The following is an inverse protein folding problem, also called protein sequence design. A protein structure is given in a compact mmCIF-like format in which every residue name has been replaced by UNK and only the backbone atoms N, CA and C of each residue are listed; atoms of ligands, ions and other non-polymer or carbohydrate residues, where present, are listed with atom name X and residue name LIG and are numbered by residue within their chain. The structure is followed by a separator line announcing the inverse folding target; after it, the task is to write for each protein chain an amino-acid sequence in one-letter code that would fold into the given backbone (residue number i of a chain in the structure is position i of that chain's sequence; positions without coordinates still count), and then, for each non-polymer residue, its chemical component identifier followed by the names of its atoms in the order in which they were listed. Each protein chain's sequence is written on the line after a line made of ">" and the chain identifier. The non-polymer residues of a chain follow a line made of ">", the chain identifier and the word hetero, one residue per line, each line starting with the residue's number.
data_IF_722436969113
#
_entry.id   IF_722436969113
#
_cell.length_a   1.000
_cell.length_b   1.000
_cell.length_c   1.000
_cell.angle_alpha   90.00
_cell.angle_beta   90.00
_cell.angle_gamma   90.00
#
_symmetry.space_group_name_H-M   'P 1'
#
loop_
_entity.id
_entity.type
_entity.pdbx_description
1 polymer ?
#
# COMPACT_ATOMS: atom_id res chain seq x y z
N UNK A 1 -6.07 11.49 -11.50
CA UNK A 1 -6.10 10.75 -10.54
C UNK A 1 -5.05 9.81 -10.12
N UNK A 2 -4.55 9.80 -8.99
CA UNK A 2 -3.88 8.89 -8.82
C UNK A 2 -4.59 7.56 -8.68
N UNK A 3 -3.98 6.32 -9.68
CA UNK A 3 -4.26 5.17 -9.60
C UNK A 3 -3.53 4.39 -8.90
N UNK A 4 -3.26 4.20 -8.14
CA UNK A 4 -2.65 3.28 -6.83
C UNK A 4 -3.57 2.88 -6.65
N UNK A 5 -3.20 1.68 -6.19
CA UNK A 5 -3.68 0.70 -5.34
C UNK A 5 -3.18 0.26 -4.27
N UNK A 6 -3.34 -0.11 -2.53
CA UNK A 6 -2.31 -0.65 -2.16
C UNK A 6 -3.58 -1.82 -1.24
N UNK A 7 -2.83 -2.74 -1.36
CA UNK A 7 -3.82 -4.22 -0.35
C UNK A 7 -3.40 -4.99 0.41
N UNK A 8 -3.15 -5.04 1.26
CA UNK A 8 -2.47 -5.98 2.46
C UNK A 8 -3.17 -7.37 2.53
N UNK A 9 -2.59 -8.34 2.54
CA UNK A 9 -3.30 -9.73 2.67
C UNK A 9 -2.58 -10.39 3.98
N UNK A 10 -3.09 -11.41 4.86
CA UNK A 10 -2.04 -11.62 5.78
C UNK A 10 -2.43 -13.52 5.12
N UNK A 11 -0.64 -13.86 5.98
CA UNK A 11 -0.89 -15.43 5.62
C UNK A 11 -0.03 -15.59 7.22
N UNK A 12 0.35 -17.07 6.78
CA UNK A 12 0.80 -17.74 7.41
C UNK A 12 2.44 -17.92 8.02
N UNK A 13 2.76 -17.21 6.58
CA UNK A 13 4.86 -17.35 7.19
C UNK A 13 5.01 -16.11 7.68
N UNK A 14 6.40 -16.00 8.43
CA UNK A 14 6.91 -15.28 9.54
C UNK A 14 8.07 -14.54 8.38
N UNK A 15 7.30 -13.98 7.06
CA UNK A 15 8.32 -13.38 6.25
C UNK A 15 7.05 -11.80 5.47
N UNK A 16 7.53 -11.08 5.06
CA UNK A 16 7.37 -10.07 4.79
C UNK A 16 7.58 -10.16 3.07
N UNK A 17 6.03 -10.06 2.36
CA UNK A 17 6.40 -10.42 0.54
C UNK A 17 5.13 -9.25 0.02
N UNK A 18 6.78 -8.89 -0.75
CA UNK A 18 5.61 -7.27 -1.58
C UNK A 18 5.43 -7.83 -3.14
N UNK A 19 4.58 -7.63 -3.25
CA UNK A 19 4.20 -7.35 -4.92
C UNK A 19 3.62 -6.40 -6.02
N UNK A 20 4.83 -6.03 -6.73
CA UNK A 20 4.46 -4.80 -7.17
C UNK A 20 3.40 -4.82 -8.94
N UNK A 21 2.78 -4.96 -9.06
CA UNK A 21 1.86 -4.75 -10.33
C UNK A 21 2.26 -3.77 -11.18
N UNK A 22 2.69 -2.98 -12.13
CA UNK A 22 2.44 -2.04 -12.95
C UNK A 22 1.76 -2.35 -14.27
N UNK A 23 0.80 -1.11 -14.77
CA UNK A 23 0.20 -1.69 -16.19
C UNK A 23 0.72 -0.18 -16.66
N UNK A 24 0.87 -0.16 -17.48
CA UNK A 24 0.93 1.31 -18.61
C UNK A 24 0.83 1.03 -20.07
N UNK A 25 0.04 1.61 -20.90
CA UNK A 25 -0.16 1.88 -22.11
C UNK A 25 1.12 1.35 -22.93
N UNK A 26 2.28 2.33 -22.74
CA UNK A 26 3.59 2.14 -23.22
C UNK A 26 4.48 1.83 -22.79
N UNK A 27 5.55 1.16 -22.79
CA UNK A 27 7.24 0.50 -22.07
C UNK A 27 7.69 1.86 -21.49
N UNK A 28 7.80 2.68 -22.18
CA UNK A 28 8.20 3.81 -21.95
C UNK A 28 7.83 4.72 -20.33
N UNK A 29 6.90 4.18 -20.06
CA UNK A 29 5.67 4.77 -18.93
C UNK A 29 5.84 3.86 -17.84
N UNK A 30 6.21 2.17 -17.80
CA UNK A 30 6.88 1.60 -17.32
C UNK A 30 7.95 2.05 -16.88
N UNK A 31 8.70 2.01 -17.29
CA UNK A 31 10.40 2.40 -17.20
C UNK A 31 10.71 3.62 -16.27
N UNK A 32 9.45 4.99 -16.35
CA UNK A 32 9.33 6.44 -15.54
C UNK A 32 8.50 5.86 -14.20
N UNK A 33 8.29 4.97 -14.01
CA UNK A 33 7.75 4.40 -12.51
C UNK A 33 8.54 3.87 -12.00
N UNK A 34 9.21 4.71 -11.11
CA UNK A 34 10.55 3.80 -10.01
C UNK A 34 9.81 2.88 -8.92
N UNK A 35 10.32 2.34 -8.63
CA UNK A 35 9.69 1.14 -6.70
C UNK A 35 10.83 1.41 -6.48
N UNK A 36 11.52 2.36 -5.04
CA UNK A 36 12.18 1.81 -4.31
C UNK A 36 12.23 0.66 -3.06
N UNK A 37 12.93 0.07 -2.67
CA UNK A 37 12.55 -0.94 -1.35
C UNK A 37 13.92 -0.70 -0.68
N UNK A 38 13.36 -0.26 0.66
CA UNK A 38 14.64 -0.08 1.50
C UNK A 38 14.03 -0.61 2.96
N UNK A 39 14.97 -1.58 3.18
CA UNK A 39 15.02 -2.57 4.33
C UNK A 39 15.93 -1.97 5.44
N UNK A 40 15.19 -1.21 6.58
CA UNK A 40 16.58 -0.81 7.67
C UNK A 40 15.78 -1.44 9.00
N UNK A 41 16.57 -2.38 9.60
CA UNK A 41 16.13 -3.73 10.76
C UNK A 41 14.84 -4.22 10.02
N UNK A 42 13.90 -4.14 11.22
CA UNK A 42 12.64 -4.98 11.00
C UNK A 42 11.47 -4.06 10.02
N UNK A 43 11.97 -3.24 9.91
CA UNK A 43 10.86 -1.67 8.92
C UNK A 43 11.65 -2.07 7.47
N UNK A 44 10.51 -2.39 6.47
CA UNK A 44 9.96 -2.21 5.18
C UNK A 44 9.73 -1.12 4.32
N UNK A 45 10.48 0.06 3.74
CA UNK A 45 10.08 0.69 3.56
C UNK A 45 9.94 0.72 1.60
N UNK A 46 8.51 1.16 1.47
CA UNK A 46 8.26 1.34 -0.05
C UNK A 46 7.77 2.19 -0.57
N UNK A 47 8.47 2.50 -1.31
CA UNK A 47 8.41 3.78 -2.22
C UNK A 47 8.49 3.98 -3.94
N UNK A 48 7.13 4.12 -3.92
CA UNK A 48 6.56 4.44 -5.36
C UNK A 48 7.36 5.86 -5.64
N UNK A 49 8.06 6.32 -6.71
CA UNK A 49 8.49 7.62 -6.92
C UNK A 49 8.35 7.49 -8.79
N UNK A 50 7.30 8.54 -9.38
CA UNK A 50 7.21 8.56 -10.60
C UNK A 50 6.01 9.62 -11.63
N UNK A 51 6.00 10.14 -12.63
CA UNK A 51 4.39 10.75 -13.11
C UNK A 51 3.53 10.03 -12.79
N UNK A 52 2.75 10.11 -11.71
CA UNK A 52 1.60 9.46 -11.57
C UNK A 52 0.50 10.30 -12.46
N UNK A 53 0.72 10.29 -14.06
CA UNK A 53 -0.54 10.42 -14.74
C UNK A 53 -1.37 9.61 -14.96
N UNK A 54 -2.39 9.97 -15.80
CA UNK A 54 -3.84 8.56 -15.85
C UNK A 54 -3.66 7.60 -16.90
N UNK A 55 -1.88 7.06 -16.81
CA UNK A 55 -1.64 6.17 -17.98
C UNK A 55 -0.74 4.85 -17.14
N UNK A 56 -0.04 4.84 -16.09
CA UNK A 56 -0.04 4.22 -15.34
C UNK A 56 -0.99 3.91 -14.26
N UNK A 57 -1.55 2.59 -13.78
CA UNK A 57 -1.88 2.08 -13.13
C UNK A 57 -0.97 0.79 -12.06
N UNK A 58 -0.92 1.03 -10.97
CA UNK A 58 0.44 0.29 -9.78
C UNK A 58 -0.29 0.18 -8.62
N UNK A 59 -0.52 -1.15 -8.53
CA UNK A 59 -0.71 -2.40 -7.23
C UNK A 59 0.04 -2.73 -7.10
N UNK A 60 0.40 -2.39 -5.61
CA UNK A 60 0.94 -3.31 -4.48
C UNK A 60 -0.02 -3.82 -3.23
N UNK A 61 0.73 -5.29 -3.59
CA UNK A 61 0.12 -6.49 -2.60
C UNK A 61 1.49 -6.80 -1.90
N UNK A 62 0.67 -6.52 -0.71
CA UNK A 62 1.86 -6.82 0.30
C UNK A 62 1.10 -8.10 1.45
N UNK A 63 1.90 -8.84 1.60
CA UNK A 63 1.50 -10.15 2.45
C UNK A 63 2.42 -10.11 3.52
N UNK A 64 1.85 -10.10 4.76
CA UNK A 64 2.14 -9.98 6.37
C UNK A 64 2.17 -10.92 7.06
N UNK A 65 2.52 -11.48 8.28
CA UNK A 65 2.30 -12.35 8.96
C UNK A 65 0.94 -11.90 9.97
N UNK A 66 0.06 -12.49 10.41
CA UNK A 66 -0.82 -12.59 11.21
C UNK A 66 -0.70 -11.28 12.54
N UNK A 67 0.29 -11.24 12.43
CA UNK A 67 0.93 -9.81 13.62
C UNK A 67 1.82 -9.04 13.50
N UNK A 68 1.30 -8.12 12.97
CA UNK A 68 2.78 -6.85 11.99
C UNK A 68 1.69 -5.39 12.36
N UNK A 69 2.67 -4.41 12.64
CA UNK A 69 2.56 -3.12 12.69
C UNK A 69 2.39 -2.62 10.87
N UNK A 70 1.39 -1.74 10.28
CA UNK A 70 0.92 -1.47 9.03
C UNK A 70 1.40 0.49 9.31
N UNK A 71 2.45 1.16 8.43
CA UNK A 71 1.99 2.66 8.04
C UNK A 71 1.78 2.49 6.64
N UNK A 72 0.58 2.96 6.26
CA UNK A 72 0.40 3.11 4.86
C UNK A 72 0.20 4.29 4.35
N UNK A 73 0.76 5.12 3.68
CA UNK A 73 1.02 6.22 2.79
C UNK A 73 0.90 6.50 1.44
N UNK A 74 -0.17 7.34 1.03
CA UNK A 74 -0.63 7.18 -0.40
C UNK A 74 -0.87 8.82 -0.85
N UNK A 75 -0.55 9.18 -1.95
CA UNK A 75 -1.24 10.51 -2.65
C UNK A 75 -2.34 10.61 -2.76
N UNK A 76 -3.24 9.38 -3.50
CA UNK A 76 -4.71 8.72 -3.87
C UNK A 76 -4.66 7.43 -4.41
N UNK A 77 -5.63 6.66 -4.15
CA UNK A 77 -6.49 5.69 -4.52
C UNK A 77 -6.65 4.85 -3.34
N UNK A 78 -7.03 3.48 -3.59
CA UNK A 78 -7.69 2.68 -2.79
C UNK A 78 -6.82 2.27 -1.60
N UNK A 79 -6.83 1.71 -0.36
CA UNK A 79 -6.38 0.91 0.29
C UNK A 79 -7.22 -0.05 1.15
N UNK A 80 -6.42 -1.24 0.84
CA UNK A 80 -7.39 -2.26 1.46
C UNK A 80 -6.67 -3.11 2.66
N UNK A 81 -6.74 -3.02 3.75
CA UNK A 81 -5.82 -4.16 4.64
C UNK A 81 -6.97 -5.31 5.19
N UNK A 82 -6.67 -6.28 4.55
CA UNK A 82 -7.60 -7.29 5.54
C UNK A 82 -7.14 -7.52 7.12
N UNK A 83 -8.04 -8.21 7.29
CA UNK A 83 -7.80 -8.78 9.13
C UNK A 83 -6.35 -9.26 9.44
N UNK A 84 -5.84 -7.78 10.96
CA UNK A 84 -4.70 -8.05 11.23
C UNK A 84 -4.79 -7.57 12.52
N UNK A 85 -3.66 -8.23 13.72
CA UNK A 85 -3.35 -8.20 14.64
C UNK A 85 -2.64 -7.31 14.63
N UNK A 86 -2.43 -6.18 15.51
CA UNK A 86 -1.33 -4.99 15.32
C UNK A 86 -1.77 -3.58 15.24
N UNK A 87 -1.07 -2.54 14.96
CA UNK A 87 -1.38 -1.71 14.78
C UNK A 87 -1.64 -0.81 13.19
N UNK A 88 -2.34 -0.38 12.61
CA UNK A 88 -2.58 0.07 11.46
C UNK A 88 -3.03 1.52 11.76
N UNK A 89 -2.14 2.32 10.69
CA UNK A 89 -2.27 3.71 10.38
C UNK A 89 -2.25 3.66 8.71
N UNK A 90 -3.29 4.65 8.41
CA UNK A 90 -3.28 4.67 6.79
C UNK A 90 -3.92 6.11 6.48
N UNK A 91 -3.17 6.79 5.76
CA UNK A 91 -3.39 8.15 5.31
C UNK A 91 -3.09 7.80 3.81
N UNK A 92 -4.75 8.49 3.27
CA UNK A 92 -4.84 8.89 1.67
C UNK A 92 -4.83 10.55 1.48
N UNK A 93 -4.53 11.13 0.27
CA UNK A 93 -5.14 12.35 0.11
C UNK A 93 -6.62 12.55 -0.63
N UNK A 94 -6.57 11.04 -1.15
CA UNK A 94 -8.06 10.86 -2.08
C UNK A 94 -8.57 9.52 -2.67
N UNK A 95 -9.27 9.16 -2.15
CA UNK A 95 -9.95 7.64 -2.59
C UNK A 95 -10.77 6.46 -1.46
N UNK A 96 -11.08 5.54 -1.47
CA UNK A 96 -11.49 4.76 -0.60
C UNK A 96 -10.29 3.95 0.37
N UNK A 97 -10.55 4.01 1.75
CA UNK A 97 -10.03 3.06 2.96
C UNK A 97 -11.11 2.08 2.58
N UNK A 98 -10.64 0.92 2.92
CA UNK A 98 -11.12 -0.54 3.72
C UNK A 98 -10.35 -1.05 4.69
N UNK A 99 -10.91 -1.41 5.87
CA UNK A 99 -9.92 -2.01 6.72
C UNK A 99 -10.86 -3.32 7.54
N UNK A 100 -10.02 -4.33 7.12
CA UNK A 100 -10.90 -5.22 8.18
C UNK A 100 -11.12 -5.37 9.69
N UNK A 101 -11.03 -6.54 10.03
CA UNK A 101 -10.98 -6.63 11.90
C UNK A 101 -9.41 -6.64 12.03
N UNK A 102 -9.07 -5.42 13.34
CA UNK A 102 -7.68 -5.29 13.52
C UNK A 102 -8.30 -5.72 14.98
N UNK A 103 -7.31 -6.73 15.62
CA UNK A 103 -6.94 -7.17 16.45
C UNK A 103 -5.98 -6.51 17.53
N UNK A 104 -6.09 -6.47 18.70
CA UNK A 104 -4.67 -6.58 19.53
C UNK A 104 -3.91 -4.69 19.27
N UNK A 105 -4.30 -3.97 18.26
CA UNK A 105 -3.94 -2.58 18.50
C UNK A 105 -5.18 -1.71 18.16
N UNK A 106 -4.81 -0.63 17.65
CA UNK A 106 -5.32 0.35 17.47
C UNK A 106 -5.38 0.72 15.58
N UNK A 107 -6.12 1.54 15.54
CA UNK A 107 -7.15 1.68 13.77
C UNK A 107 -6.85 3.54 13.61
N UNK A 108 -5.55 3.92 13.26
CA UNK A 108 -5.91 5.30 12.98
C UNK A 108 -6.04 5.63 11.24
N UNK A 109 -7.31 5.68 11.04
CA UNK A 109 -7.25 6.02 8.82
C UNK A 109 -7.68 7.90 8.78
N UNK A 110 -6.72 8.15 8.34
CA UNK A 110 -7.22 9.64 7.61
C UNK A 110 -7.38 9.62 6.33
N UNK A 111 -8.31 10.34 5.77
CA UNK A 111 -8.47 10.39 4.38
C UNK A 111 -8.88 12.18 3.63
N UNK A 112 -8.00 12.87 3.36
CA UNK A 112 -8.08 14.04 2.86
C UNK A 112 -9.23 14.16 1.64
N UNK A 113 -10.11 13.48 1.23
CA UNK A 113 -10.86 14.09 0.09
C UNK A 113 -11.45 12.17 0.01
N UNK A 114 -12.71 12.22 0.45
CA UNK A 114 -13.41 10.93 -0.12
C UNK A 114 -14.87 11.26 0.77
N UNK A 115 -15.76 11.15 0.16
CA UNK A 115 -17.48 11.38 0.41
C UNK A 115 -17.86 10.36 0.89
#
# INVERSE_FOLDING_TARGET
>A
SDQGSIKVEIWDKQTVEVLVEKKARKQKQLDSFKVNFDQKGNDIFVEGDGDWNNKVSVKFIIKVPQEFNLDLKTGGGSIGVADISGEVKVNTSGGSISIGNVTQGNVDAHTSCGS
#
